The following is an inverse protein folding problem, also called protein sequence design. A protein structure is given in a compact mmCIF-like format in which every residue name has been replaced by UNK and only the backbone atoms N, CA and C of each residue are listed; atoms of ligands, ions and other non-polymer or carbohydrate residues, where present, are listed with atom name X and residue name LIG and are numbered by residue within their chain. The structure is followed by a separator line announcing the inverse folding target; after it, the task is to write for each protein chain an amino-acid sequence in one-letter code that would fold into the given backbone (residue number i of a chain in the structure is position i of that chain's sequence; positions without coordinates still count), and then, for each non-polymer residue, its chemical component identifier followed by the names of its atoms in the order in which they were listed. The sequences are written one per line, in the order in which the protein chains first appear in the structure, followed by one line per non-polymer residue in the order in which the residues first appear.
data_IF_888299484953
#
_entry.id   IF_888299484953
#
_cell.length_a   1.000
_cell.length_b   1.000
_cell.length_c   1.000
_cell.angle_alpha   90.00
_cell.angle_beta   90.00
_cell.angle_gamma   90.00
#
_symmetry.space_group_name_H-M   'P 1'
#
loop_
_entity.id
_entity.type
_entity.pdbx_description
1 polymer ?
#
# COMPACT_ATOMS: atom_id res chain seq x y z
N UNK A 1 -23.46 3.45 5.69
CA UNK A 1 -22.53 4.91 5.51
C UNK A 1 -23.13 4.83 3.75
N UNK A 2 -23.30 6.31 3.28
CA UNK A 2 -23.62 6.52 2.09
C UNK A 2 -22.45 6.18 1.11
N UNK A 3 -22.90 6.18 0.00
CA UNK A 3 -21.79 5.41 -0.88
C UNK A 3 -20.98 7.31 -1.10
N UNK A 4 -21.99 8.14 -1.33
CA UNK A 4 -21.00 9.64 -1.46
C UNK A 4 -20.54 10.21 -0.32
N UNK A 5 -20.05 9.69 0.83
CA UNK A 5 -19.62 9.53 1.69
C UNK A 5 -17.46 9.18 2.08
N UNK A 6 -17.84 7.75 0.99
CA UNK A 6 -16.66 7.61 1.07
C UNK A 6 -16.20 7.66 -0.58
N UNK A 7 -17.01 8.04 -1.71
CA UNK A 7 -16.14 8.79 -3.03
C UNK A 7 -15.58 10.30 -2.77
N UNK A 8 -15.98 10.73 -1.74
CA UNK A 8 -15.74 12.02 -1.29
C UNK A 8 -14.01 12.12 -0.84
N UNK A 9 -14.40 11.70 0.05
CA UNK A 9 -13.00 11.26 1.34
C UNK A 9 -11.67 10.93 0.15
N UNK A 10 -11.78 9.78 -0.61
CA UNK A 10 -10.94 9.31 -1.30
C UNK A 10 -10.82 10.36 -2.65
N UNK A 11 -11.20 11.17 -3.14
CA UNK A 11 -11.10 12.44 -4.23
C UNK A 11 -10.29 13.54 -3.12
N UNK A 12 -10.72 13.56 -1.54
CA UNK A 12 -9.76 14.87 -0.85
C UNK A 12 -8.83 13.95 -0.59
N UNK A 13 -8.31 13.02 -0.29
CA UNK A 13 -6.64 12.18 -0.23
C UNK A 13 -6.31 11.92 -1.65
N UNK A 14 -6.55 11.65 -2.47
CA UNK A 14 -5.98 11.23 -3.94
C UNK A 14 -5.40 12.37 -4.38
N UNK A 15 -6.27 14.62 -4.31
CA UNK A 15 -5.64 15.59 -4.61
C UNK A 15 -4.53 16.13 -3.50
N UNK A 16 -4.75 15.60 -2.31
CA UNK A 16 -3.64 16.01 -1.17
C UNK A 16 -1.89 15.02 -1.26
N UNK A 17 -2.33 14.14 -1.63
CA UNK A 17 -1.35 12.97 -2.31
C UNK A 17 -0.45 13.60 -3.83
N UNK A 18 -1.14 13.88 -4.87
CA UNK A 18 -0.79 14.77 -5.81
C UNK A 18 -0.05 15.83 -5.76
N UNK A 19 -0.92 16.86 -4.33
CA UNK A 19 0.23 17.92 -3.79
C UNK A 19 0.97 18.04 -3.22
N UNK A 20 1.24 16.95 -2.65
CA UNK A 20 2.02 16.62 -1.25
C UNK A 20 3.52 16.11 -1.92
N UNK A 21 3.37 15.05 -3.05
CA UNK A 21 4.32 14.15 -2.98
C UNK A 21 5.06 14.29 -4.74
N UNK A 22 5.57 14.46 -5.40
CA UNK A 22 6.13 14.28 -6.76
C UNK A 22 6.16 13.19 -7.47
N UNK A 23 5.25 12.67 -7.19
CA UNK A 23 4.69 11.34 -7.83
C UNK A 23 3.17 11.95 -8.11
N UNK A 24 2.78 11.50 -9.62
CA UNK A 24 2.02 11.71 -10.35
C UNK A 24 1.02 10.52 -10.78
N UNK A 25 1.48 9.62 -10.47
CA UNK A 25 0.82 8.55 -10.94
C UNK A 25 -0.42 7.74 -9.95
N UNK A 26 -0.87 8.90 -8.87
CA UNK A 26 -2.33 8.44 -8.32
C UNK A 26 -3.50 8.54 -9.14
N UNK A 27 -4.09 7.35 -9.57
CA UNK A 27 -5.27 7.54 -9.74
C UNK A 27 -6.53 6.75 -8.44
N UNK A 28 -7.21 8.34 -8.38
CA UNK A 28 -8.53 8.24 -7.44
C UNK A 28 -9.48 7.36 -8.46
N UNK A 29 -10.01 6.14 -7.67
CA UNK A 29 -11.04 5.37 -7.93
C UNK A 29 -12.36 5.50 -6.85
N UNK A 30 -13.52 4.74 -6.52
CA UNK A 30 -14.47 4.84 -6.03
C UNK A 30 -14.32 4.55 -4.39
N UNK A 31 -13.21 4.09 -4.38
CA UNK A 31 -12.99 3.37 -2.72
C UNK A 31 -11.24 3.57 -2.54
N UNK A 32 -10.59 3.59 -3.44
CA UNK A 32 -9.33 3.89 -3.07
C UNK A 32 -8.54 4.56 -3.99
N UNK A 33 -6.78 4.92 -3.40
CA UNK A 33 -6.42 5.81 -4.45
C UNK A 33 -5.42 4.68 -4.93
N UNK A 34 -5.07 4.52 -6.04
CA UNK A 34 -4.23 3.08 -6.71
C UNK A 34 -2.74 3.90 -7.18
N UNK A 35 -1.57 3.50 -6.78
CA UNK A 35 -0.30 4.33 -7.94
C UNK A 35 1.09 2.91 -7.81
N UNK A 36 2.23 2.78 -8.38
CA UNK A 36 2.75 2.07 -8.25
C UNK A 36 4.19 2.60 -7.42
N UNK A 37 4.84 1.35 -6.97
CA UNK A 37 5.92 1.83 -6.00
C UNK A 37 7.22 0.97 -5.99
N UNK A 38 7.98 1.49 -5.45
CA UNK A 38 9.83 0.73 -5.37
C UNK A 38 9.82 0.76 -7.09
N UNK A 39 11.55 1.20 -7.13
CA UNK A 39 12.36 1.30 -8.37
C UNK A 39 12.79 -0.66 -8.54
N UNK A 40 12.81 -1.44 -7.60
CA UNK A 40 13.39 -2.78 -8.08
C UNK A 40 12.32 -3.58 -8.15
N UNK A 41 11.06 -3.44 -7.45
CA UNK A 41 10.03 -4.68 -7.24
C UNK A 41 8.53 -4.25 -7.97
N UNK A 42 8.43 -2.89 -8.42
CA UNK A 42 7.28 -2.26 -9.41
C UNK A 42 5.67 -2.84 -8.09
N UNK A 43 5.92 -2.59 -6.82
CA UNK A 43 4.63 -2.96 -6.13
C UNK A 43 3.25 -1.94 -6.72
N UNK A 44 1.93 -3.33 -6.79
CA UNK A 44 1.05 -1.90 -6.84
C UNK A 44 0.14 -1.46 -5.21
N UNK A 45 0.43 -0.14 -5.02
CA UNK A 45 -0.01 0.43 -4.09
C UNK A 45 -1.43 0.18 -4.03
N UNK A 46 -2.27 0.15 -2.97
CA UNK A 46 -3.69 0.71 -2.92
C UNK A 46 -3.82 1.35 -1.51
N UNK A 47 -4.31 2.35 -1.19
CA UNK A 47 -5.16 3.47 -0.05
C UNK A 47 -6.27 3.35 0.30
N UNK A 48 -6.87 2.23 0.87
CA UNK A 48 -7.85 2.34 1.33
C UNK A 48 -8.16 3.36 2.66
N UNK A 49 -9.39 3.81 3.05
CA UNK A 49 -10.06 4.05 4.06
C UNK A 49 -9.14 3.53 5.25
N UNK A 50 -8.93 2.32 5.51
CA UNK A 50 -8.05 2.18 6.96
C UNK A 50 -6.91 1.33 6.28
N UNK A 51 -6.85 1.13 5.44
CA UNK A 51 -5.37 0.51 4.75
C UNK A 51 -4.83 0.72 4.02
N UNK A 52 -3.04 0.88 3.68
CA UNK A 52 -2.36 0.82 2.82
C UNK A 52 -1.92 -0.62 2.66
N UNK A 53 -2.33 -1.23 1.11
CA UNK A 53 -2.19 -2.41 0.79
C UNK A 53 -1.09 -2.52 -0.37
N UNK A 54 -0.11 -3.25 0.05
CA UNK A 54 0.92 -3.22 -0.90
C UNK A 54 0.83 -5.01 -1.62
N UNK A 55 0.72 -4.61 -3.01
CA UNK A 55 0.65 -6.57 -3.47
C UNK A 55 1.54 -6.56 -4.37
N UNK A 56 2.00 -7.69 -4.37
CA UNK A 56 3.00 -8.10 -5.34
C UNK A 56 2.84 -8.23 -6.71
N UNK A 57 4.02 -8.00 -7.18
CA UNK A 57 3.26 -8.01 -9.26
C UNK A 57 3.85 -9.86 -9.12
N UNK A 58 4.51 -10.36 -8.75
CA UNK A 58 4.60 -11.98 -9.21
C UNK A 58 3.43 -12.79 -8.33
N UNK A 59 3.29 -13.69 -8.55
CA UNK A 59 2.32 -14.69 -8.41
C UNK A 59 2.86 -16.17 -8.39
N UNK A 60 2.48 -16.83 -7.27
CA UNK A 60 2.73 -18.59 -6.89
C UNK A 60 4.10 -18.43 -6.58
N UNK A 61 4.73 -17.12 -5.84
CA UNK A 61 6.22 -17.38 -5.13
C UNK A 61 6.16 -18.56 -4.05
N UNK A 62 6.91 -18.75 -2.92
CA UNK A 62 7.51 -19.32 -2.25
C UNK A 62 7.08 -18.63 -0.84
N UNK A 63 6.80 -19.66 0.17
CA UNK A 63 6.65 -18.88 1.01
C UNK A 63 8.22 -18.22 2.05
N UNK A 64 9.39 -18.79 1.60
CA UNK A 64 10.60 -18.32 1.76
C UNK A 64 10.56 -16.39 1.20
N UNK A 65 9.81 -16.91 0.38
CA UNK A 65 10.49 -15.13 -0.22
C UNK A 65 8.70 -13.97 0.33
N UNK A 66 8.04 -15.01 0.33
CA UNK A 66 7.07 -13.83 1.54
C UNK A 66 7.87 -13.28 2.53
N UNK A 67 8.40 -14.38 3.28
CA UNK A 67 9.15 -14.21 4.72
C UNK A 67 10.16 -13.19 4.67
N UNK A 68 11.20 -13.00 3.67
CA UNK A 68 12.00 -12.53 3.15
C UNK A 68 11.40 -10.87 2.66
N UNK A 69 10.55 -10.96 2.20
CA UNK A 69 9.78 -9.64 1.69
C UNK A 69 9.38 -8.74 2.64
N UNK A 70 8.75 -9.34 3.85
CA UNK A 70 7.90 -9.05 4.89
C UNK A 70 8.95 -8.59 5.78
N UNK A 71 9.88 -9.10 6.04
CA UNK A 71 11.06 -8.40 7.11
C UNK A 71 12.13 -7.38 6.06
N UNK A 72 12.14 -7.57 5.22
CA UNK A 72 12.51 -6.11 4.30
C UNK A 72 11.28 -4.95 4.54
N UNK A 73 10.14 -5.31 4.37
CA UNK A 73 9.07 -4.06 4.53
C UNK A 73 8.87 -3.58 5.90
N UNK A 74 8.89 -4.38 7.13
CA UNK A 74 8.96 -4.31 8.39
C UNK A 74 10.42 -3.54 8.54
N UNK A 75 11.46 -3.81 8.40
CA UNK A 75 12.79 -2.99 8.50
C UNK A 75 13.21 -1.54 7.72
N UNK A 76 12.58 -1.79 6.63
CA UNK A 76 12.78 -0.47 5.92
C UNK A 76 12.10 0.87 6.10
N UNK A 77 10.98 0.49 7.19
CA UNK A 77 9.92 1.48 7.24
C UNK A 77 9.74 2.00 8.95
N UNK A 78 11.27 1.57 9.75
CA UNK A 78 11.22 2.36 11.13
C UNK A 78 11.56 3.87 10.48
N UNK A 79 10.11 4.43 10.88
CA UNK A 79 10.93 5.97 11.21
C UNK A 79 10.51 7.15 12.35
N UNK A 80 11.24 6.96 12.79
CA UNK A 80 10.75 7.74 14.20
C UNK A 80 10.18 6.48 15.39
N UNK A 81 9.18 7.27 15.61
CA UNK A 81 8.52 6.94 16.80
C UNK A 81 7.41 5.88 16.11
N UNK A 82 6.89 5.73 15.48
CA UNK A 82 5.85 4.52 14.59
C UNK A 82 6.59 3.76 13.86
N UNK A 83 6.05 2.32 14.46
CA UNK A 83 6.55 1.47 13.69
C UNK A 83 5.83 1.09 13.03
N UNK A 84 5.50 0.92 11.69
CA UNK A 84 4.69 0.19 10.55
C UNK A 84 4.86 -1.09 10.30
N UNK A 85 4.00 -1.67 11.14
CA UNK A 85 3.97 -2.90 10.99
C UNK A 85 2.97 -3.90 10.03
N UNK A 86 3.76 -3.92 8.49
CA UNK A 86 3.04 -4.56 7.73
C UNK A 86 3.12 -6.02 8.33
N UNK A 87 1.24 -6.53 7.88
CA UNK A 87 0.57 -7.91 8.11
C UNK A 87 0.27 -8.68 6.69
N UNK A 88 1.65 -9.59 6.60
CA UNK A 88 1.23 -10.15 5.45
C UNK A 88 -0.36 -11.30 5.17
N UNK A 89 -0.70 -11.20 3.61
CA UNK A 89 -1.64 -12.08 3.34
C UNK A 89 -1.26 -12.92 1.71
N UNK A 90 -1.52 -14.08 2.26
CA UNK A 90 -1.43 -14.99 1.05
C UNK A 90 -3.19 -15.06 0.43
N UNK A 91 -3.37 -14.45 -0.72
CA UNK A 91 -4.68 -14.38 -1.85
C UNK A 91 -4.93 -15.85 -2.44
N UNK A 92 -5.82 -16.49 -2.43
CA UNK A 92 -6.29 -17.96 -3.07
C UNK A 92 -7.15 -17.24 -4.55
N UNK A 93 -6.88 -17.43 -5.80
CA UNK A 93 -7.78 -17.71 -6.73
C UNK A 93 -8.37 -18.74 -7.14
N UNK A 94 -9.38 -19.18 -7.80
CA UNK A 94 -9.94 -20.24 -8.53
C UNK A 94 -10.33 -19.52 -9.62
N UNK A 95 -10.40 -20.54 -10.90
CA UNK A 95 -10.14 -21.61 -10.77
C UNK A 95 -8.28 -21.99 -11.15
N UNK A 96 -8.10 -20.51 -11.60
CA UNK A 96 -6.38 -20.47 -11.38
C UNK A 96 -5.61 -21.14 -10.62
N UNK A 97 -5.42 -21.68 -10.17
CA UNK A 97 -5.04 -21.93 -8.43
C UNK A 97 -3.57 -21.23 -8.16
N UNK A 98 -4.19 -19.36 -8.20
CA UNK A 98 -3.21 -18.65 -8.34
C UNK A 98 -3.36 -17.85 -6.86
N UNK A 99 -2.06 -17.94 -6.44
CA UNK A 99 -1.79 -17.15 -5.16
C UNK A 99 -1.10 -15.47 -5.65
N UNK A 100 -1.56 -14.93 -5.05
CA UNK A 100 -1.80 -13.17 -4.76
C UNK A 100 -0.72 -12.90 -3.65
N UNK A 101 0.25 -12.08 -3.01
CA UNK A 101 0.95 -11.94 -2.20
C UNK A 101 0.76 -10.26 -1.61
N UNK A 102 -0.24 -10.04 -0.33
CA UNK A 102 -0.13 -8.99 -0.11
C UNK A 102 0.21 -8.49 1.24
N UNK A 103 0.71 -7.09 1.29
CA UNK A 103 0.86 -6.78 2.78
C UNK A 103 0.03 -5.69 3.43
N UNK A 104 -0.78 -5.87 4.10
CA UNK A 104 -1.81 -4.50 5.07
C UNK A 104 -1.00 -3.84 6.37
N UNK A 105 -1.00 -2.45 5.69
CA UNK A 105 -0.65 -1.60 6.92
C UNK A 105 -2.08 -0.74 7.59
N UNK A 106 -2.29 -0.81 8.47
CA UNK A 106 -3.14 -0.41 9.08
C UNK A 106 -2.99 0.98 9.45
N UNK A 107 -3.87 2.18 8.56
CA UNK A 107 -4.36 3.80 8.53
C UNK A 107 -5.18 3.87 9.09
N UNK A 108 -6.03 3.32 9.75
CA UNK A 108 -7.25 3.64 10.36
C UNK A 108 -7.35 5.12 10.97
N UNK A 109 -6.02 5.36 11.95
CA UNK A 109 -5.98 6.57 12.79
C UNK A 109 -5.17 7.85 12.28
N UNK A 110 -4.50 7.20 11.07
CA UNK A 110 -3.72 8.30 10.14
C UNK A 110 -4.52 9.68 9.62
N UNK A 111 -3.95 10.93 9.87
CA UNK A 111 -3.84 11.59 8.81
C UNK A 111 -3.81 11.47 7.33
N UNK A 112 -3.87 12.40 6.30
CA UNK A 112 -3.56 12.86 5.23
C UNK A 112 -2.08 13.00 5.28
N UNK A 113 -1.55 13.28 6.10
CA UNK A 113 -0.14 13.91 6.45
C UNK A 113 0.74 12.52 6.32
N UNK A 114 0.25 12.13 7.38
CA UNK A 114 0.84 10.63 7.74
C UNK A 114 0.57 9.46 7.03
N UNK A 115 -0.57 9.54 6.14
CA UNK A 115 -0.38 8.72 4.96
C UNK A 115 0.69 9.09 3.74
N UNK A 116 0.48 10.61 3.46
CA UNK A 116 1.53 10.47 2.81
C UNK A 116 3.18 10.68 3.17
N UNK A 117 3.63 10.69 4.07
CA UNK A 117 4.43 9.87 4.75
C UNK A 117 4.50 8.58 4.60
N UNK A 118 3.67 8.04 4.99
CA UNK A 118 4.13 6.34 5.02
C UNK A 118 4.41 6.24 3.42
N UNK A 119 3.42 6.48 2.90
CA UNK A 119 3.36 6.22 1.03
C UNK A 119 4.55 6.77 0.71
N UNK A 120 5.80 7.97 1.11
CA UNK A 120 6.71 8.23 0.77
C UNK A 120 7.79 7.34 1.13
N UNK A 121 7.88 6.68 2.03
CA UNK A 121 8.40 5.88 2.71
C UNK A 121 8.81 4.79 1.66
N UNK A 122 7.71 4.37 1.53
CA UNK A 122 7.05 2.96 0.69
C UNK A 122 7.49 2.85 -0.31
N UNK A 123 7.81 4.22 -0.99
CA UNK A 123 8.60 4.77 -2.17
C UNK A 123 10.20 4.15 -1.99
N UNK A 124 10.95 5.03 -1.37
CA UNK A 124 12.11 5.29 -0.89
C UNK A 124 12.30 2.99 -0.35
N UNK A 125 11.67 2.51 -0.50
CA UNK A 125 12.24 1.07 -0.15
C UNK A 125 13.33 0.34 -1.38
N UNK A 126 14.06 0.07 -0.92
CA UNK A 126 15.32 -0.77 -1.50
C UNK A 126 15.28 -1.96 -1.08
N UNK A 127 15.17 -3.46 -2.30
CA UNK A 127 15.25 -4.56 -2.21
C UNK A 127 16.14 -4.86 -2.57
#
# INVERSE_FOLDING_TARGET
MNNKEGLEYFKELGNYLKESITDTSFVDANSYVYTKCCASLDFDVLIGKNNITLKYPFRNEDDATATSLTQLLNNSITAGQNNFNFIFRKHYTQPNKVYYFYWDLDISHFSFQEIAEAYSKIQNIKF
#
